data_IF_487110291154
#
_entry.id   IF_487110291154
#
_cell.length_a   1.000
_cell.length_b   1.000
_cell.length_c   1.000
_cell.angle_alpha   90.00
_cell.angle_beta   90.00
_cell.angle_gamma   90.00
#
_symmetry.space_group_name_H-M   'P 1'
#
loop_
_entity.id
_entity.type
_entity.pdbx_description
1 polymer ?
#
# COMPACT_ATOMS: atom_id res chain seq x y z
N UNK A 1 -23.81 27.07 -12.30
CA UNK A 1 -24.78 27.14 -13.44
C UNK A 1 -24.08 26.72 -14.28
N UNK A 2 -23.39 27.82 -15.17
CA UNK A 2 -22.36 27.79 -16.71
C UNK A 2 -20.80 26.78 -16.19
N UNK A 3 -20.27 27.03 -15.20
CA UNK A 3 -19.50 26.30 -14.86
C UNK A 3 -19.88 24.92 -15.22
N UNK A 4 -20.66 24.60 -14.32
CA UNK A 4 -21.36 23.00 -14.31
C UNK A 4 -21.60 22.39 -15.37
N UNK A 5 -22.50 23.20 -16.01
CA UNK A 5 -22.32 23.01 -17.60
C UNK A 5 -21.53 22.61 -18.14
N UNK A 6 -20.98 23.62 -18.42
CA UNK A 6 -19.52 23.57 -19.37
C UNK A 6 -18.60 22.06 -19.03
N UNK A 7 -18.44 21.71 -17.72
CA UNK A 7 -17.84 20.56 -16.95
C UNK A 7 -18.55 19.50 -17.77
N UNK A 8 -19.84 19.26 -16.99
CA UNK A 8 -20.32 18.04 -17.68
C UNK A 8 -20.77 18.50 -19.55
N UNK A 9 -20.34 19.66 -20.12
CA UNK A 9 -20.46 18.76 -21.40
C UNK A 9 -19.17 18.74 -21.88
N UNK A 10 -18.17 18.91 -21.23
CA UNK A 10 -16.57 18.53 -21.63
C UNK A 10 -16.57 17.29 -21.21
N UNK A 11 -16.89 16.75 -19.87
CA UNK A 11 -16.51 15.46 -19.54
C UNK A 11 -17.62 14.50 -20.44
N UNK A 12 -18.75 14.86 -20.65
CA UNK A 12 -19.54 13.82 -21.55
C UNK A 12 -19.00 13.85 -23.26
N UNK A 13 -19.15 15.18 -24.12
CA UNK A 13 -18.88 15.28 -25.18
C UNK A 13 -17.33 14.83 -25.46
N UNK A 14 -16.47 16.13 -24.72
CA UNK A 14 -15.06 15.68 -24.71
C UNK A 14 -14.41 14.32 -24.50
N UNK A 15 -14.71 14.19 -23.27
CA UNK A 15 -13.85 12.34 -22.80
C UNK A 15 -14.60 11.35 -23.31
N UNK A 16 -15.65 11.43 -22.81
CA UNK A 16 -16.63 10.03 -23.08
C UNK A 16 -16.82 9.74 -24.54
N UNK A 17 -16.54 10.53 -25.25
CA UNK A 17 -17.07 10.51 -26.85
C UNK A 17 -15.64 10.37 -27.75
N UNK A 18 -15.18 11.59 -27.31
CA UNK A 18 -13.44 12.09 -28.24
C UNK A 18 -13.97 13.28 -28.84
N UNK A 19 -15.25 14.20 -28.94
CA UNK A 19 -15.38 14.67 -29.65
C UNK A 19 -14.42 15.73 -29.39
N UNK A 20 -13.82 16.48 -31.07
CA UNK A 20 -13.10 17.60 -30.77
C UNK A 20 -11.81 17.31 -30.48
N UNK A 21 -11.42 16.25 -30.18
CA UNK A 21 -9.92 15.55 -29.72
C UNK A 21 -8.65 16.06 -31.02
N UNK A 22 -8.12 16.85 -30.27
CA UNK A 22 -6.46 17.31 -31.46
C UNK A 22 -5.60 16.34 -31.04
N UNK A 23 -5.61 15.18 -29.79
CA UNK A 23 -4.78 14.18 -28.78
C UNK A 23 -5.15 12.99 -29.38
N UNK A 24 -4.36 12.10 -29.35
CA UNK A 24 -4.53 10.82 -29.04
C UNK A 24 -3.37 10.48 -28.33
N UNK A 25 -3.72 9.52 -27.08
CA UNK A 25 -2.98 8.96 -26.06
C UNK A 25 -3.05 7.31 -25.81
N UNK A 26 -2.28 6.90 -26.49
CA UNK A 26 -1.96 5.60 -26.20
C UNK A 26 -1.25 5.03 -24.78
N UNK A 27 -1.99 4.39 -24.51
CA UNK A 27 -1.33 3.56 -22.74
C UNK A 27 -2.28 2.42 -23.21
N UNK A 28 -0.96 1.18 -22.53
CA UNK A 28 -1.23 -0.19 -22.92
C UNK A 28 -1.69 -0.51 -24.41
N UNK A 29 -2.89 -1.10 -24.22
CA UNK A 29 -3.27 -1.56 -25.55
C UNK A 29 -4.40 -0.26 -25.72
N UNK A 30 -4.83 0.54 -24.78
CA UNK A 30 -5.59 1.46 -25.23
C UNK A 30 -5.40 3.02 -26.09
N UNK A 31 -6.54 3.49 -26.32
CA UNK A 31 -6.45 4.80 -27.40
C UNK A 31 -7.48 5.42 -26.49
N UNK A 32 -6.77 6.85 -26.16
CA UNK A 32 -7.53 7.93 -26.25
C UNK A 32 -8.03 9.14 -26.98
N UNK A 33 -8.62 9.79 -27.17
CA UNK A 33 -9.25 10.44 -28.22
C UNK A 33 -9.64 11.93 -27.44
N UNK A 34 -8.63 12.72 -27.21
CA UNK A 34 -8.16 13.29 -25.82
C UNK A 34 -7.96 15.22 -26.20
N UNK A 35 -7.91 16.23 -25.58
CA UNK A 35 -7.99 17.51 -25.71
C UNK A 35 -6.69 17.99 -24.87
N UNK A 36 -5.48 18.49 -26.19
CA UNK A 36 -4.29 19.14 -24.95
C UNK A 36 -4.87 19.91 -24.34
N UNK A 37 -5.43 21.25 -24.19
CA UNK A 37 -5.82 22.14 -23.22
C UNK A 37 -6.21 21.48 -21.78
N UNK A 38 -6.54 20.10 -22.11
CA UNK A 38 -7.06 19.68 -20.29
C UNK A 38 -6.16 18.57 -20.28
N UNK A 39 -5.23 17.89 -20.68
CA UNK A 39 -4.39 17.60 -20.63
C UNK A 39 -2.94 18.29 -20.10
N UNK A 40 -3.26 19.54 -20.83
CA UNK A 40 -1.88 20.24 -19.88
C UNK A 40 -2.00 20.32 -18.62
N UNK A 41 -2.88 20.33 -18.18
CA UNK A 41 -3.30 20.21 -16.53
C UNK A 41 -1.94 19.47 -15.70
N UNK A 42 -1.94 17.80 -16.20
CA UNK A 42 -0.67 17.15 -15.68
C UNK A 42 0.47 17.89 -16.33
N UNK A 43 1.29 17.44 -15.51
CA UNK A 43 2.60 18.19 -15.87
C UNK A 43 3.13 16.74 -16.39
N UNK A 44 2.81 15.38 -16.04
CA UNK A 44 3.46 14.47 -17.03
C UNK A 44 3.07 14.39 -18.50
N UNK A 45 1.46 14.46 -18.37
CA UNK A 45 0.66 14.88 -19.90
C UNK A 45 1.51 16.41 -20.69
N UNK A 46 1.55 17.30 -20.27
CA UNK A 46 2.35 18.52 -20.41
C UNK A 46 3.86 18.03 -21.10
N UNK A 47 4.67 17.37 -20.47
CA UNK A 47 5.70 16.95 -20.80
C UNK A 47 5.98 15.88 -21.83
N UNK A 48 5.07 15.01 -21.89
CA UNK A 48 5.18 14.54 -23.22
C UNK A 48 4.22 14.72 -24.20
N UNK A 49 3.27 15.80 -24.47
CA UNK A 49 3.11 16.44 -25.30
C UNK A 49 4.15 17.65 -26.03
N UNK A 50 4.86 18.30 -25.44
CA UNK A 50 6.10 18.88 -25.77
C UNK A 50 7.17 18.17 -25.99
N UNK A 51 7.91 17.19 -25.96
CA UNK A 51 8.82 15.88 -26.26
C UNK A 51 8.31 15.34 -27.54
N UNK A 52 7.02 14.80 -27.37
CA UNK A 52 7.03 14.25 -28.67
C UNK A 52 7.07 14.98 -30.08
N UNK A 53 7.29 14.43 -30.82
CA UNK A 53 7.13 14.21 -32.37
C UNK A 53 6.01 14.79 -33.07
N UNK A 54 5.89 15.70 -33.83
CA UNK A 54 4.68 16.15 -33.92
C UNK A 54 4.61 15.54 -35.48
N UNK A 55 4.10 14.31 -35.78
CA UNK A 55 4.14 14.21 -37.34
C UNK A 55 2.72 14.10 -37.96
N UNK A 56 2.61 15.67 -38.04
CA UNK A 56 1.19 15.78 -39.10
C UNK A 56 -0.17 16.39 -37.77
N UNK A 57 -1.01 16.85 -38.35
CA UNK A 57 -2.24 17.79 -37.80
C UNK A 57 -2.45 17.73 -36.45
N UNK A 58 -2.52 16.34 -36.38
CA UNK A 58 -2.76 15.41 -34.96
C UNK A 58 -1.94 15.46 -34.34
N UNK A 59 -1.70 15.02 -32.28
CA UNK A 59 -0.66 14.57 -31.84
C UNK A 59 -0.79 13.77 -31.20
N UNK A 60 0.29 12.44 -31.16
CA UNK A 60 0.06 11.10 -31.07
C UNK A 60 1.04 11.19 -29.53
N UNK A 61 0.81 10.86 -28.90
CA UNK A 61 1.58 10.50 -27.41
C UNK A 61 1.22 9.07 -26.86
N UNK A 62 2.89 8.72 -26.39
CA UNK A 62 2.67 7.38 -25.60
C UNK A 62 3.35 7.49 -24.08
N UNK A 63 2.67 6.81 -24.17
CA UNK A 63 2.61 6.53 -22.27
C UNK A 63 3.08 4.96 -22.03
N UNK A 64 4.15 4.52 -21.40
CA UNK A 64 4.61 2.90 -21.21
C UNK A 64 4.37 2.94 -19.52
N UNK A 65 3.61 1.92 -19.43
CA UNK A 65 3.01 1.85 -17.86
C UNK A 65 3.81 0.04 -16.99
N UNK A 66 4.56 -0.46 -18.37
CA UNK A 66 5.39 -1.70 -17.77
C UNK A 66 6.26 -1.80 -16.45
N UNK A 67 6.41 -0.60 -15.98
CA UNK A 67 7.26 -0.35 -14.32
C UNK A 67 6.10 0.01 -12.83
N UNK A 68 4.63 0.22 -13.63
CA UNK A 68 3.58 0.68 -12.60
C UNK A 68 2.51 -0.04 -12.30
N UNK A 69 2.92 -1.48 -11.82
CA UNK A 69 2.10 -2.15 -12.34
C UNK A 69 0.62 -1.91 -11.35
N UNK A 70 0.17 -0.56 -10.30
CA UNK A 70 -0.62 -0.49 -9.75
C UNK A 70 -1.41 0.53 -11.01
N UNK A 71 -1.11 0.73 -11.37
CA UNK A 71 -1.61 1.75 -12.22
C UNK A 71 -2.87 1.24 -13.51
N UNK A 72 -3.85 0.74 -13.06
CA UNK A 72 -4.70 -0.07 -13.85
C UNK A 72 -5.46 0.78 -15.01
N UNK A 73 -5.90 0.11 -15.66
CA UNK A 73 -6.78 0.89 -16.70
C UNK A 73 -7.71 1.51 -16.60
N UNK A 74 -8.54 1.15 -15.23
CA UNK A 74 -9.84 1.53 -15.01
C UNK A 74 -9.08 2.95 -14.27
N UNK A 75 -8.24 2.60 -13.58
CA UNK A 75 -7.56 3.21 -12.50
C UNK A 75 -7.58 4.74 -13.22
N UNK A 76 -6.41 4.84 -14.07
CA UNK A 76 -5.78 5.44 -15.12
C UNK A 76 -7.19 6.35 -15.97
N UNK A 77 -8.01 5.99 -16.40
CA UNK A 77 -9.26 6.25 -16.72
C UNK A 77 -10.13 7.56 -15.97
N UNK A 78 -10.60 6.65 -15.03
CA UNK A 78 -10.84 7.65 -14.07
C UNK A 78 -9.89 8.80 -13.81
N UNK A 79 -8.75 8.79 -13.97
CA UNK A 79 -7.77 9.90 -13.46
C UNK A 79 -7.80 10.90 -14.83
N UNK A 80 -7.81 10.50 -16.09
CA UNK A 80 -7.82 11.13 -17.13
C UNK A 80 -9.35 11.84 -17.01
N UNK A 81 -10.35 11.21 -17.05
CA UNK A 81 -11.64 11.72 -16.57
C UNK A 81 -12.21 12.76 -15.74
N UNK A 82 -11.35 12.72 -14.71
CA UNK A 82 -10.88 13.74 -13.56
C UNK A 82 -10.51 15.25 -14.02
N UNK A 83 -9.65 14.91 -15.18
CA UNK A 83 -9.03 16.10 -15.44
C UNK A 83 -10.24 17.24 -16.17
N UNK A 84 -11.13 16.43 -16.42
CA UNK A 84 -12.28 17.10 -17.34
C UNK A 84 -13.38 17.49 -16.53
N UNK A 85 -13.59 16.68 -15.26
CA UNK A 85 -14.90 16.92 -14.49
C UNK A 85 -14.24 15.69 -12.94
N UNK A 86 -14.87 16.66 -11.87
CA UNK A 86 -14.62 15.85 -10.71
C UNK A 86 -16.06 14.70 -10.37
N UNK A 87 -16.59 14.82 -11.42
CA UNK A 87 -17.88 13.33 -11.23
C UNK A 87 -17.00 12.48 -11.30
N UNK A 88 -15.88 12.07 -12.01
CA UNK A 88 -15.02 10.87 -11.81
C UNK A 88 -14.52 10.15 -10.75
N UNK A 89 -14.61 11.31 -9.14
CA UNK A 89 -14.31 10.90 -7.97
C UNK A 89 -15.42 9.85 -7.15
N UNK A 90 -16.65 10.20 -8.20
CA UNK A 90 -18.20 9.00 -7.62
C UNK A 90 -17.48 7.45 -8.45
N UNK A 91 -16.49 7.45 -9.09
CA UNK A 91 -16.23 6.13 -9.87
C UNK A 91 -15.17 5.26 -8.41
N UNK A 92 -14.38 5.99 -7.62
CA UNK A 92 -13.67 5.37 -6.85
C UNK A 92 -14.29 4.71 -5.79
N UNK A 93 -13.70 3.58 -5.76
CA UNK A 93 -14.43 2.01 -4.71
C UNK A 93 -13.29 1.89 -4.00
N UNK A 94 -13.18 1.07 -2.94
CA UNK A 94 -12.15 0.18 -1.96
C UNK A 94 -11.36 -0.64 -3.02
N UNK A 95 -11.68 -1.43 -4.23
CA UNK A 95 -11.26 -2.09 -4.84
C UNK A 95 -10.30 -1.65 -6.03
N UNK A 96 -10.82 -0.46 -6.61
CA UNK A 96 -9.72 0.54 -7.57
C UNK A 96 -8.95 1.74 -7.12
N UNK A 97 -9.60 2.19 -5.50
CA UNK A 97 -8.71 3.46 -4.61
C UNK A 97 -7.38 3.36 -5.11
N UNK A 98 -6.81 1.91 -4.84
CA UNK A 98 -5.00 1.78 -4.94
C UNK A 98 -4.90 2.14 -6.28
N UNK A 99 -5.23 2.30 -7.29
CA UNK A 99 -4.88 2.33 -8.71
C UNK A 99 -5.42 3.52 -9.28
N UNK A 100 -6.24 4.43 -8.62
CA UNK A 100 -6.54 5.58 -8.82
C UNK A 100 -5.52 6.28 -7.73
N UNK A 101 -5.07 6.24 -6.86
CA UNK A 101 -3.94 6.84 -6.26
C UNK A 101 -2.74 6.95 -7.10
N UNK A 102 -2.53 5.65 -7.37
CA UNK A 102 -1.45 5.95 -8.14
C UNK A 102 -1.42 6.61 -9.89
N UNK A 103 -2.65 6.50 -10.53
CA UNK A 103 -2.46 7.02 -11.46
C UNK A 103 -2.64 8.63 -11.20
N UNK A 104 -3.37 9.41 -9.97
CA UNK A 104 -3.32 10.80 -9.77
C UNK A 104 -1.89 11.04 -9.66
N UNK A 105 -1.27 10.36 -8.55
CA UNK A 105 0.03 10.66 -8.25
C UNK A 105 0.91 10.75 -9.79
N UNK A 106 1.20 9.57 -10.47
CA UNK A 106 1.64 9.32 -11.53
C UNK A 106 1.15 10.74 -12.57
N UNK A 107 0.06 11.05 -12.80
CA UNK A 107 -0.30 12.03 -13.74
C UNK A 107 0.19 13.47 -13.24
N UNK A 108 0.00 13.49 -11.75
CA UNK A 108 0.34 15.00 -10.97
C UNK A 108 -1.00 15.97 -11.32
N UNK A 109 -0.80 17.27 -10.61
CA UNK A 109 -2.05 18.02 -10.53
C UNK A 109 -3.32 17.99 -9.93
N UNK A 110 -3.83 16.79 -9.39
CA UNK A 110 -4.61 16.07 -8.70
C UNK A 110 -4.85 15.90 -7.34
N UNK A 111 -4.48 17.00 -6.53
CA UNK A 111 -4.63 16.73 -5.04
C UNK A 111 -5.73 16.49 -4.74
N UNK A 112 -6.61 16.93 -4.89
CA UNK A 112 -8.11 16.32 -4.23
C UNK A 112 -8.54 14.83 -4.57
N UNK A 113 -8.25 14.31 -5.64
CA UNK A 113 -8.51 13.04 -6.39
C UNK A 113 -7.68 12.10 -5.47
N UNK A 114 -5.96 12.89 -5.28
CA UNK A 114 -5.27 11.71 -4.24
C UNK A 114 -5.48 11.93 -3.16
N UNK A 115 -6.25 12.67 -2.60
CA UNK A 115 -5.99 12.47 -1.40
C UNK A 115 -8.27 11.89 -0.71
N UNK A 116 -8.75 11.84 -1.89
CA UNK A 116 -10.00 11.40 -1.92
C UNK A 116 -9.92 9.44 -2.42
N UNK A 117 -8.66 9.43 -2.64
CA UNK A 117 -8.64 7.79 -3.51
C UNK A 117 -7.52 7.74 -2.03
N UNK A 118 -6.78 8.18 -1.58
CA UNK A 118 -5.98 7.79 -0.34
C UNK A 118 -7.12 7.47 0.98
N UNK A 119 -7.81 8.29 1.27
CA UNK A 119 -8.88 8.31 2.40
C UNK A 119 -9.78 7.01 2.35
N UNK A 120 -10.38 6.99 0.78
CA UNK A 120 -10.88 5.40 0.47
C UNK A 120 -10.07 4.17 0.62
N UNK A 121 -8.70 3.78 0.59
CA UNK A 121 -7.60 3.11 0.74
C UNK A 121 -7.42 3.33 2.08
N UNK A 122 -7.58 4.04 3.03
CA UNK A 122 -7.44 4.09 4.53
C UNK A 122 -8.21 3.43 5.02
N UNK A 123 -9.81 3.57 5.11
CA UNK A 123 -10.68 3.36 5.13
C UNK A 123 -11.04 1.81 4.96
N UNK A 124 -10.28 0.99 3.57
CA UNK A 124 -10.83 -0.30 2.99
C UNK A 124 -9.59 -0.86 3.97
N UNK A 125 -8.64 -0.57 5.09
CA UNK A 125 -8.01 -2.02 5.46
C UNK A 125 -9.02 -2.24 6.41
N UNK A 126 -8.98 -3.58 6.60
CA UNK A 126 -10.30 -4.14 7.38
C UNK A 126 -9.27 -5.47 7.70
N UNK A 127 -9.96 -6.66 8.62
CA UNK A 127 -9.24 -7.40 8.58
C UNK A 127 -9.69 -8.84 7.35
N UNK A 128 -10.61 -8.86 6.35
CA UNK A 128 -11.01 -9.08 5.78
C UNK A 128 -9.65 -9.01 4.24
N UNK A 129 -8.93 -7.59 4.21
CA UNK A 129 -8.28 -6.92 3.72
C UNK A 129 -6.73 -6.75 3.70
N UNK A 130 -6.60 -6.83 4.65
CA UNK A 130 -5.52 -6.44 5.49
C UNK A 130 -3.87 -7.89 4.95
N UNK A 131 -4.24 -8.98 4.30
CA UNK A 131 -3.30 -9.57 3.65
C UNK A 131 -3.27 -9.26 2.77
N UNK A 132 -4.04 -8.50 1.73
CA UNK A 132 -3.58 -7.23 0.20
C UNK A 132 -2.81 -6.68 1.01
N UNK A 133 -3.17 -5.81 1.74
CA UNK A 133 -2.58 -4.79 2.24
C UNK A 133 -1.16 -4.97 2.79
N UNK A 134 -0.88 -6.32 3.44
CA UNK A 134 0.39 -6.44 3.54
C UNK A 134 1.51 -7.00 2.43
N UNK A 135 1.04 -7.37 1.74
CA UNK A 135 1.30 -7.92 0.40
C UNK A 135 1.57 -6.83 -0.70
N UNK A 136 1.01 -5.78 -0.61
CA UNK A 136 1.16 -3.94 -1.13
C UNK A 136 2.98 -3.81 -0.92
N UNK A 137 2.22 -3.66 0.98
CA UNK A 137 3.35 -2.51 1.45
C UNK A 137 4.98 -3.54 0.96
N UNK A 138 4.80 -4.62 1.54
CA UNK A 138 6.01 -5.35 1.37
C UNK A 138 6.58 -5.46 -0.24
N UNK A 139 5.49 -5.22 -1.06
CA UNK A 139 6.07 -5.09 -2.64
C UNK A 139 7.02 -3.25 -3.01
N UNK A 140 6.68 -2.64 -1.63
CA UNK A 140 7.13 -1.93 -2.18
C UNK A 140 8.61 -1.38 -1.79
N UNK A 141 9.27 -0.59 -2.03
CA UNK A 141 10.55 -0.41 -2.40
C UNK A 141 11.04 0.39 -0.76
N UNK A 142 11.53 -0.40 0.19
CA UNK A 142 11.86 -0.04 1.37
C UNK A 142 13.18 1.22 1.32
N UNK A 143 13.09 2.47 2.10
CA UNK A 143 13.61 3.39 2.00
C UNK A 143 15.42 3.32 2.59
N UNK A 144 15.54 2.32 2.59
CA UNK A 144 16.92 1.65 3.00
C UNK A 144 18.05 1.26 2.36
N UNK A 145 17.90 0.83 0.96
CA UNK A 145 18.77 0.82 0.36
C UNK A 145 19.24 1.70 -0.20
N UNK A 146 20.54 2.42 0.18
CA UNK A 146 21.17 3.53 -0.34
C UNK A 146 21.83 2.60 -2.00
N UNK A 147 21.82 1.59 -2.12
CA UNK A 147 22.41 1.11 -3.30
C UNK A 147 21.63 1.25 -4.73
N UNK A 148 20.71 2.53 -4.86
CA UNK A 148 19.77 2.43 -5.70
C UNK A 148 20.51 4.17 -6.69
N UNK A 149 20.77 3.74 -7.51
CA UNK A 149 21.66 4.68 -8.90
C UNK A 149 20.20 5.50 -9.40
N UNK A 150 21.05 7.25 -9.17
CA UNK A 150 20.19 8.04 -8.92
C UNK A 150 19.37 8.36 -10.46
N UNK A 151 19.17 7.30 -11.28
CA UNK A 151 18.00 7.02 -12.33
C UNK A 151 16.89 6.33 -11.65
N UNK A 152 16.55 5.59 -10.98
CA UNK A 152 15.78 4.43 -10.28
C UNK A 152 14.92 5.59 -9.28
N UNK A 153 15.17 6.88 -9.46
CA UNK A 153 14.86 7.66 -8.47
C UNK A 153 13.35 8.02 -9.10
N UNK A 154 13.02 7.42 -9.87
CA UNK A 154 11.39 7.75 -10.52
C UNK A 154 10.62 7.45 -9.28
N UNK A 155 10.43 8.04 -8.31
CA UNK A 155 9.38 8.25 -7.09
C UNK A 155 8.61 7.18 -7.73
N UNK A 156 8.53 6.23 -6.28
CA UNK A 156 7.52 4.95 -6.25
C UNK A 156 5.89 6.05 -6.79
N UNK A 157 5.44 5.57 -7.50
CA UNK A 157 4.34 6.27 -8.34
C UNK A 157 3.13 6.81 -7.01
N UNK A 158 3.32 6.20 -6.15
CA UNK A 158 2.38 7.23 -4.43
C UNK A 158 3.44 8.04 -3.81
N UNK A 159 4.56 8.32 -4.00
CA UNK A 159 4.87 9.49 -3.86
C UNK A 159 5.30 9.45 -2.06
N UNK A 160 4.58 10.64 -1.97
CA UNK A 160 4.41 10.31 -0.54
C UNK A 160 3.12 10.14 0.46
N UNK A 161 2.47 9.25 -0.59
CA UNK A 161 1.43 7.88 0.39
C UNK A 161 2.19 6.66 0.75
N UNK A 162 3.18 6.33 0.01
CA UNK A 162 3.93 5.32 0.36
C UNK A 162 3.96 5.17 1.60
N UNK A 163 4.13 6.19 2.55
CA UNK A 163 4.96 6.07 3.88
C UNK A 163 3.57 6.24 4.76
N UNK A 164 3.00 7.00 4.35
CA UNK A 164 1.17 7.25 4.79
C UNK A 164 0.47 5.91 4.91
N UNK A 165 0.33 5.25 4.24
CA UNK A 165 -0.20 3.63 3.61
C UNK A 165 0.65 2.77 4.57
N UNK A 166 2.32 2.61 4.63
CA UNK A 166 2.17 2.12 5.64
C UNK A 166 2.23 2.25 6.97
N UNK A 167 2.21 3.65 7.49
CA UNK A 167 1.98 4.12 8.78
C UNK A 167 0.52 3.25 9.24
N UNK A 168 -0.57 3.55 8.32
CA UNK A 168 -2.08 3.09 8.30
C UNK A 168 -2.03 1.77 8.75
N UNK A 169 -1.16 0.93 7.88
CA UNK A 169 -1.22 -0.14 7.46
C UNK A 169 -0.71 -0.72 8.96
N UNK A 170 0.30 -0.33 9.55
CA UNK A 170 0.81 -0.85 11.06
C UNK A 170 0.14 0.01 11.82
N UNK A 171 -0.75 0.87 12.31
CA UNK A 171 -1.42 1.45 13.02
C UNK A 171 -2.72 0.47 12.99
N UNK A 172 -3.38 0.06 12.36
CA UNK A 172 -4.29 -1.01 11.90
C UNK A 172 -3.91 -2.24 12.67
N UNK A 173 -2.99 -2.48 12.24
CA UNK A 173 -1.95 -4.11 13.27
C UNK A 173 -2.27 -3.82 14.53
N UNK A 174 -1.41 -2.74 15.06
CA UNK A 174 -0.88 -2.52 16.07
C UNK A 174 -2.53 -2.46 17.51
N UNK A 175 -2.96 -1.55 17.00
CA UNK A 175 -4.29 -0.66 17.72
C UNK A 175 -5.29 -1.09 16.95
N UNK A 176 -6.17 -1.43 15.94
CA UNK A 176 -7.03 -1.42 15.47
C UNK A 176 -7.69 -2.53 15.50
N UNK A 177 -6.63 -3.31 14.95
CA UNK A 177 -7.27 -5.13 14.83
C UNK A 177 -7.27 -5.99 16.17
N UNK A 178 -6.32 -5.40 17.05
CA UNK A 178 -6.26 -6.26 18.43
C UNK A 178 -8.11 -5.30 19.35
N UNK A 179 -8.26 -4.31 19.22
CA UNK A 179 -9.49 -3.92 19.58
C UNK A 179 -10.99 -4.25 18.41
N UNK A 180 -10.50 -4.65 17.62
CA UNK A 180 -11.58 -4.87 16.65
C UNK A 180 -11.89 -7.04 17.28
N UNK A 181 -10.77 -7.16 17.44
CA UNK A 181 -10.92 -8.57 17.55
C UNK A 181 -11.32 -8.92 19.18
N UNK A 182 -11.47 -7.50 19.90
CA UNK A 182 -12.04 -7.94 21.22
C UNK A 182 -10.81 -8.86 22.12
N UNK A 183 -9.62 -8.95 21.81
CA UNK A 183 -8.13 -9.45 22.42
C UNK A 183 -8.18 -9.39 24.03
N UNK A 184 -8.82 -8.24 24.64
CA UNK A 184 -8.21 -7.25 25.49
C UNK A 184 -9.43 -7.97 26.84
N UNK A 185 -10.53 -8.29 25.81
CA UNK A 185 -12.20 -8.89 26.83
C UNK A 185 -12.15 -10.45 27.19
N UNK A 186 -11.36 -10.86 27.61
CA UNK A 186 -10.93 -11.92 27.89
C UNK A 186 -11.25 -12.41 29.59
N UNK A 187 -11.16 -11.63 29.87
CA UNK A 187 -10.84 -10.97 31.48
C UNK A 187 -12.35 -11.70 32.57
N UNK A 188 -13.46 -11.23 31.80
CA UNK A 188 -14.57 -11.19 32.35
C UNK A 188 -15.93 -12.33 31.87
N UNK A 189 -15.39 -13.08 31.23
CA UNK A 189 -16.40 -14.32 31.27
C UNK A 189 -16.12 -15.69 32.14
N UNK A 190 -16.50 -16.06 33.21
CA UNK A 190 -16.30 -17.35 33.46
C UNK A 190 -17.50 -18.33 32.99
N UNK A 191 -18.01 -18.14 31.66
CA UNK A 191 -18.52 -18.80 30.82
C UNK A 191 -17.75 -19.41 29.61
N UNK A 192 -17.54 -20.56 29.51
CA UNK A 192 -16.16 -20.57 28.26
C UNK A 192 -16.99 -21.04 27.40
N UNK A 193 -17.10 -19.92 26.83
CA UNK A 193 -17.37 -19.85 24.91
C UNK A 193 -16.28 -19.72 23.93
N UNK A 194 -16.27 -20.56 23.28
CA UNK A 194 -15.29 -20.70 22.26
C UNK A 194 -14.63 -19.26 21.18
N UNK A 195 -15.27 -18.22 21.63
CA UNK A 195 -15.09 -16.79 20.96
C UNK A 195 -13.85 -16.21 20.91
N UNK A 196 -13.35 -16.22 22.04
CA UNK A 196 -11.69 -15.70 22.36
C UNK A 196 -10.62 -16.37 21.85
N UNK A 197 -11.07 -17.46 22.05
CA UNK A 197 -9.90 -18.69 20.89
C UNK A 197 -9.87 -18.13 19.53
N UNK A 198 -11.25 -18.07 18.96
CA UNK A 198 -11.09 -17.55 17.31
C UNK A 198 -10.47 -16.37 17.38
N UNK A 199 -10.43 -15.54 18.00
CA UNK A 199 -10.41 -14.32 17.84
C UNK A 199 -8.41 -14.28 17.72
N UNK A 200 -8.02 -14.63 18.81
CA UNK A 200 -6.87 -14.99 19.22
C UNK A 200 -5.86 -15.55 17.94
N UNK A 201 -6.80 -16.84 17.19
CA UNK A 201 -5.91 -17.54 16.36
C UNK A 201 -5.90 -16.69 15.16
N UNK A 202 -7.53 -15.93 15.02
CA UNK A 202 -7.26 -14.97 13.59
C UNK A 202 -6.10 -14.11 13.89
N UNK A 203 -5.62 -13.17 15.16
CA UNK A 203 -4.62 -12.77 15.11
C UNK A 203 -3.69 -13.37 15.20
N UNK A 204 -3.42 -14.83 15.50
CA UNK A 204 -2.30 -15.58 15.20
C UNK A 204 -1.26 -15.49 13.75
N UNK A 205 -2.62 -15.95 13.01
CA UNK A 205 -3.17 -16.41 11.37
C UNK A 205 -2.66 -14.72 10.79
N UNK A 206 -3.00 -13.48 10.91
CA UNK A 206 -2.94 -12.56 10.75
C UNK A 206 -1.17 -12.24 10.37
N UNK A 207 -0.80 -12.16 12.07
CA UNK A 207 0.86 -12.04 12.41
C UNK A 207 1.70 -13.03 11.87
N UNK A 208 1.41 -14.05 11.77
CA UNK A 208 1.71 -15.01 10.59
C UNK A 208 2.34 -14.21 9.07
N UNK A 209 2.00 -14.02 8.09
CA UNK A 209 2.31 -13.27 7.19
C UNK A 209 2.74 -11.38 6.95
N UNK A 210 2.57 -10.71 8.46
CA UNK A 210 3.50 -9.58 8.18
C UNK A 210 5.00 -9.80 8.00
N UNK A 211 5.39 -9.05 7.47
CA UNK A 211 6.67 -8.75 7.38
C UNK A 211 7.68 -8.33 8.28
N UNK A 212 8.73 -9.11 8.25
CA UNK A 212 9.48 -9.36 9.68
C UNK A 212 9.32 -7.62 10.32
N UNK A 213 10.20 -6.83 9.37
CA UNK A 213 10.27 -5.83 10.11
C UNK A 213 9.22 -4.89 10.28
N UNK A 214 8.08 -4.96 10.19
CA UNK A 214 6.50 -4.54 10.85
C UNK A 214 5.90 -5.39 11.39
N UNK A 215 6.27 -6.99 11.79
CA UNK A 215 6.14 -7.32 12.60
C UNK A 215 7.57 -7.33 14.44
N UNK A 216 8.42 -6.93 14.08
CA UNK A 216 9.20 -7.10 15.27
C UNK A 216 8.83 -5.50 15.90
N UNK A 217 8.69 -4.41 14.48
CA UNK A 217 8.12 -3.04 15.11
C UNK A 217 6.94 -3.15 16.26
N UNK A 218 5.74 -4.23 15.36
CA UNK A 218 4.26 -4.27 16.17
C UNK A 218 4.59 -4.79 17.29
N UNK A 219 5.41 -5.74 17.49
CA UNK A 219 5.71 -6.43 18.88
C UNK A 219 6.26 -5.45 20.06
N UNK A 220 7.54 -4.61 19.33
CA UNK A 220 7.90 -3.78 20.11
C UNK A 220 7.31 -2.81 20.80
N UNK A 221 6.39 -2.20 19.75
CA UNK A 221 5.72 -0.78 20.00
C UNK A 221 4.75 -1.00 21.55
N UNK A 222 4.85 0.07 22.38
CA UNK A 222 3.96 -0.12 23.97
C UNK A 222 2.70 0.30 23.37
N UNK A 223 1.93 0.96 22.10
CA UNK A 223 0.87 0.91 21.53
C UNK A 223 0.29 -0.98 20.76
N UNK A 224 1.03 -1.95 21.18
CA UNK A 224 0.49 -3.12 21.36
C UNK A 224 -0.32 -3.95 22.37
N UNK A 225 -1.54 -3.32 22.78
CA UNK A 225 -1.74 -3.95 23.93
C UNK A 225 -2.62 -5.21 23.11
N UNK A 226 -1.87 -6.25 24.09
CA UNK A 226 -2.51 -7.61 24.09
C UNK A 226 -2.61 -8.17 24.85
N UNK A 227 -2.34 -7.62 26.15
CA UNK A 227 -2.55 -7.45 27.54
C UNK A 227 -0.68 -7.77 28.27
N UNK A 228 -0.42 -8.62 29.26
CA UNK A 228 0.89 -8.56 29.60
C UNK A 228 2.25 -8.94 28.91
N UNK A 229 3.41 -8.43 29.37
CA UNK A 229 4.72 -8.27 28.60
C UNK A 229 5.26 -9.93 28.00
N UNK A 230 4.30 -10.84 29.09
CA UNK A 230 4.26 -12.42 29.71
C UNK A 230 2.99 -13.10 28.02
N UNK A 231 2.13 -12.22 28.49
CA UNK A 231 0.83 -12.68 26.69
C UNK A 231 1.85 -12.24 25.87
N UNK A 232 2.66 -10.95 25.39
CA UNK A 232 2.62 -10.77 24.21
C UNK A 232 4.15 -11.36 23.85
N UNK A 233 5.11 -12.05 24.66
CA UNK A 233 6.03 -12.88 24.88
C UNK A 233 5.72 -14.12 24.10
N UNK A 234 4.65 -14.64 24.43
CA UNK A 234 3.77 -16.07 24.30
C UNK A 234 3.30 -15.77 22.96
N UNK A 235 2.77 -14.84 22.69
CA UNK A 235 1.96 -14.42 21.34
C UNK A 235 3.06 -14.58 20.32
N UNK A 236 4.15 -13.25 20.14
CA UNK A 236 5.37 -13.43 19.64
C UNK A 236 6.37 -14.84 19.27
N UNK A 237 6.03 -15.75 20.64
CA UNK A 237 6.66 -16.82 20.40
C UNK A 237 5.57 -17.70 19.48
N UNK A 238 4.42 -17.74 19.31
CA UNK A 238 2.97 -18.64 18.54
C UNK A 238 3.29 -18.33 17.60
N UNK A 239 3.17 -17.51 16.94
CA UNK A 239 3.88 -16.61 15.55
C UNK A 239 4.72 -16.76 14.79
N UNK A 240 6.23 -16.73 15.76
CA UNK A 240 7.39 -17.01 15.16
C UNK A 240 7.10 -18.93 15.05
N UNK A 241 6.35 -19.73 15.37
CA UNK A 241 6.24 -21.34 15.34
C UNK A 241 5.40 -21.55 13.79
N UNK A 242 4.37 -20.52 13.77
CA UNK A 242 3.67 -20.87 12.97
C UNK A 242 3.99 -20.37 11.61
N UNK A 243 5.00 -18.82 11.20
CA UNK A 243 6.12 -18.83 10.59
C UNK A 243 7.17 -20.05 10.20
N UNK A 244 7.63 -20.31 10.94
CA UNK A 244 8.34 -21.81 10.60
C UNK A 244 8.22 -22.70 9.65
N UNK A 245 6.52 -23.07 10.15
CA UNK A 245 5.82 -24.18 9.46
C UNK A 245 5.27 -23.87 7.85
N UNK A 246 5.24 -22.63 7.50
CA UNK A 246 4.89 -21.74 6.43
C UNK A 246 5.95 -20.99 5.40
N UNK A 247 5.74 -20.01 4.97
CA UNK A 247 6.17 -18.95 3.83
C UNK A 247 7.53 -18.74 4.28
N UNK A 248 7.88 -18.50 5.71
CA UNK A 248 9.67 -18.13 6.13
C UNK A 248 10.77 -19.33 5.95
N UNK A 249 10.23 -20.23 5.33
CA UNK A 249 11.30 -21.38 5.31
C UNK A 249 12.20 -21.07 3.79
N UNK A 250 11.62 -20.33 2.70
CA UNK A 250 11.98 -19.79 1.70
C UNK A 250 13.31 -18.93 1.67
N UNK A 251 13.76 -17.99 2.71
CA UNK A 251 14.55 -17.05 3.21
C UNK A 251 15.48 -17.37 4.10
N UNK A 252 15.82 -18.62 4.58
CA UNK A 252 17.36 -18.75 5.37
C UNK A 252 17.37 -18.13 6.69
N UNK A 253 16.17 -17.16 6.91
CA UNK A 253 16.37 -16.75 8.16
C UNK A 253 15.55 -17.36 9.45
N UNK A 254 16.46 -17.10 10.86
CA UNK A 254 15.75 -18.44 11.68
C UNK A 254 15.47 -16.86 12.73
N UNK A 255 13.98 -16.73 12.65
CA UNK A 255 13.09 -15.33 13.79
C UNK A 255 13.34 -16.30 15.47
N UNK A 256 13.67 -15.18 16.79
CA UNK A 256 13.82 -15.42 17.39
C UNK A 256 12.97 -14.16 18.48
N UNK A 257 12.26 -14.57 19.56
CA UNK A 257 12.03 -13.74 20.56
C UNK A 257 12.46 -13.87 21.66
N UNK A 258 13.06 -12.98 22.27
CA UNK A 258 13.57 -12.86 23.93
C UNK A 258 12.63 -11.58 24.76
N UNK A 259 13.10 -11.99 26.33
CA UNK A 259 12.32 -11.33 27.20
C UNK A 259 13.31 -10.81 27.58
N UNK A 260 13.57 -9.52 27.70
CA UNK A 260 14.56 -8.46 27.94
C UNK A 260 13.83 -7.90 29.62
N UNK A 261 14.89 -8.52 30.59
CA UNK A 261 14.75 -7.79 31.97
C UNK A 261 15.60 -6.66 32.87
N UNK A 262 15.67 -5.34 32.64
CA UNK A 262 16.05 -4.30 33.59
C UNK A 262 16.07 -2.90 32.80
N UNK A 263 15.48 -2.94 31.97
CA UNK A 263 15.55 -1.43 30.96
C UNK A 263 15.36 -0.09 31.82
N UNK A 264 14.46 0.05 32.80
CA UNK A 264 13.62 1.15 33.38
C UNK A 264 13.95 1.29 34.70
N UNK A 265 13.62 2.22 35.63
CA UNK A 265 13.20 2.22 37.06
C UNK A 265 11.89 1.50 36.93
N UNK A 266 11.74 0.81 38.28
CA UNK A 266 10.67 -0.49 38.09
C UNK A 266 10.88 -1.45 36.82
N UNK A 267 12.14 -2.81 37.14
CA UNK A 267 11.36 -3.68 37.46
C UNK A 267 10.99 -4.27 35.67
N UNK A 268 10.56 -3.14 34.64
CA UNK A 268 9.95 -3.51 33.41
C UNK A 268 10.66 -5.22 32.77
N UNK A 269 9.67 -5.55 32.18
CA UNK A 269 10.25 -6.50 31.25
C UNK A 269 9.62 -6.24 29.52
N UNK A 270 10.41 -6.44 28.75
CA UNK A 270 10.16 -5.55 27.65
C UNK A 270 10.44 -7.14 26.13
N UNK A 271 9.58 -7.23 25.50
CA UNK A 271 9.67 -8.13 24.52
C UNK A 271 10.53 -7.83 23.42
N UNK A 272 11.60 -8.74 23.03
CA UNK A 272 12.06 -8.39 21.64
C UNK A 272 12.70 -9.31 20.88
N UNK A 273 12.09 -8.93 19.36
CA UNK A 273 12.13 -10.03 18.28
C UNK A 273 13.63 -9.63 17.23
N UNK A 274 14.33 -10.94 16.80
CA UNK A 274 15.27 -10.52 16.00
C UNK A 274 15.38 -11.59 15.24
N UNK A 275 15.86 -11.46 14.38
CA UNK A 275 16.07 -12.69 12.90
C UNK A 275 17.87 -13.10 12.68
N UNK A 276 18.25 -13.84 12.48
CA UNK A 276 19.31 -14.10 11.95
C UNK A 276 19.48 -15.20 10.99
N UNK A 277 20.34 -14.63 9.69
CA UNK A 277 20.65 -15.35 8.62
C UNK A 277 21.37 -16.81 8.91
N UNK A 278 20.54 -17.93 8.01
CA UNK A 278 21.51 -19.13 8.45
C UNK A 278 22.92 -18.92 7.27
N UNK A 279 23.95 -18.85 7.80
CA UNK A 279 25.26 -18.68 7.12
C UNK A 279 25.33 -20.25 6.26
N UNK A 280 25.27 -20.47 5.48
CA UNK A 280 25.68 -21.62 4.17
C UNK A 280 27.31 -22.18 4.67
N UNK A 281 26.64 -23.47 4.94
CA UNK A 281 28.39 -23.96 5.48
C UNK A 281 29.33 -23.89 4.32
N UNK A 282 30.44 -23.44 4.56
CA UNK A 282 31.64 -23.00 3.74
C UNK A 282 32.29 -24.72 3.89
N UNK A 283 32.23 -25.09 2.39
CA UNK A 283 33.20 -26.43 2.34
C UNK A 283 34.71 -26.46 2.45
N UNK A 284 35.34 -26.72 3.14
CA UNK A 284 36.10 -26.42 3.55
C UNK A 284 37.23 -27.79 2.29
N UNK A 285 37.90 -27.21 1.04
CA UNK A 285 38.67 -28.24 0.36
C UNK A 285 40.16 -28.28 0.84
N UNK A 286 39.95 -29.42 1.60
CA UNK A 286 41.21 -29.67 1.69
C UNK A 286 42.16 -30.12 0.26
N UNK A 287 43.22 -29.49 0.25
CA UNK A 287 44.00 -29.78 -1.18
C UNK A 287 45.33 -30.83 -0.55
#
# INVERSE_FOLDING_TARGET
MHNEEIVHHLYHAGFQTGNYADTILHVHQNSYRLHAIILSRSPLLAHLMSTSPQTGGQRVIFLQLDHEPEVTQEAFAIALGYLYSSVSISLIRPGNARGVLAAGCLLGGMEDLCGYAYETCRRSISVETITEWLGFVDSLPSSSDESIAPQQLLTSVFAQYTAKLREDVFHFLVVTLPNTLQVHSAAVSESGTSQGHTSRDTLLQIFSRVPFDMFKAAVESPTFQIGSDQCRFKFAKDVIELRKGGISRGHGAEETVVLAFGGGHMGGSTVHVTRKMRKRPLWKVNS
#
